data_IF_519318790341
#
_entry.id   IF_519318790341
#
_cell.length_a   1.000
_cell.length_b   1.000
_cell.length_c   1.000
_cell.angle_alpha   90.00
_cell.angle_beta   90.00
_cell.angle_gamma   90.00
#
_symmetry.space_group_name_H-M   'P 1'
#
loop_
_entity.id
_entity.type
_entity.pdbx_description
1 polymer ?
#
# COMPACT_ATOMS: atom_id res chain seq x y z
N UNK A 1 -2.39 -3.07 -9.88
CA UNK A 1 -1.28 -1.87 -9.09
C UNK A 1 -1.15 -1.90 -7.55
N UNK A 2 -1.82 -2.40 -6.56
CA UNK A 2 -1.22 -3.05 -5.11
C UNK A 2 -0.17 -4.03 -5.50
N UNK A 3 -0.27 -5.05 -5.95
CA UNK A 3 0.78 -6.03 -6.44
C UNK A 3 2.45 -5.53 -6.74
N UNK A 4 2.14 -4.79 -8.06
CA UNK A 4 3.10 -4.00 -8.19
C UNK A 4 3.96 -3.24 -7.26
N UNK A 5 3.25 -2.31 -6.70
CA UNK A 5 3.91 -1.39 -5.38
C UNK A 5 4.22 -2.03 -4.73
N UNK A 6 3.76 -3.30 -4.35
CA UNK A 6 4.56 -4.47 -3.38
C UNK A 6 5.58 -4.90 -3.61
N UNK A 7 6.12 -5.83 -4.53
CA UNK A 7 6.91 -6.37 -5.31
C UNK A 7 8.19 -5.24 -5.54
N UNK A 8 8.14 -3.58 -5.69
CA UNK A 8 8.67 -2.90 -6.39
C UNK A 8 9.34 -2.09 -4.65
N UNK A 9 9.01 -2.36 -3.49
CA UNK A 9 9.17 -1.79 -2.31
C UNK A 9 9.97 -2.55 -1.26
N UNK A 10 11.14 -1.96 -0.97
CA UNK A 10 12.29 -2.03 -0.11
C UNK A 10 12.07 -1.56 1.13
N UNK A 11 11.29 -1.84 2.04
CA UNK A 11 11.60 -1.21 3.27
C UNK A 11 12.13 -1.50 3.87
N UNK A 12 12.53 -1.25 5.01
CA UNK A 12 13.69 -1.43 6.29
C UNK A 12 12.83 -2.25 7.48
N UNK A 13 13.68 -3.16 8.27
CA UNK A 13 13.11 -3.92 9.49
C UNK A 13 13.67 -3.06 10.61
N UNK A 14 12.85 -2.94 11.49
CA UNK A 14 12.86 -2.22 12.73
C UNK A 14 11.91 -2.52 14.20
N UNK A 15 11.80 -2.46 15.06
CA UNK A 15 11.19 -2.44 16.18
C UNK A 15 9.46 -2.29 15.89
N UNK A 16 9.08 -1.66 15.01
CA UNK A 16 7.63 -1.16 14.58
C UNK A 16 7.26 -2.52 13.78
N UNK A 17 7.84 -2.71 12.84
CA UNK A 17 7.79 -3.90 11.81
C UNK A 17 8.80 -4.76 11.04
N UNK A 18 8.53 -5.66 10.38
CA UNK A 18 9.50 -6.16 9.74
C UNK A 18 9.34 -5.67 8.23
N UNK A 19 10.43 -5.82 7.35
CA UNK A 19 10.44 -5.21 6.30
C UNK A 19 9.26 -6.30 5.58
N UNK A 20 9.03 -7.35 5.33
CA UNK A 20 8.34 -8.27 4.90
C UNK A 20 6.83 -7.71 5.25
N UNK A 21 6.34 -7.61 6.89
CA UNK A 21 5.14 -6.96 6.69
C UNK A 21 4.83 -5.65 6.17
N UNK A 22 5.59 -4.59 5.85
CA UNK A 22 5.37 -3.51 5.24
C UNK A 22 5.60 -3.44 3.79
N UNK A 23 5.97 -4.42 3.51
CA UNK A 23 5.85 -4.79 2.02
C UNK A 23 4.40 -5.31 1.65
N UNK A 24 3.72 -6.42 2.29
CA UNK A 24 2.65 -6.47 2.41
C UNK A 24 1.56 -5.70 2.75
N UNK A 25 1.99 -4.24 3.46
CA UNK A 25 0.97 -3.49 3.86
C UNK A 25 1.04 -2.07 2.78
N UNK A 26 2.10 -2.16 2.18
CA UNK A 26 2.06 -1.27 1.15
C UNK A 26 0.85 -2.04 -0.52
N UNK A 27 1.41 -3.40 -0.40
CA UNK A 27 -0.46 -3.42 -1.35
C UNK A 27 -1.57 -3.37 -0.73
N UNK A 28 -1.79 -3.39 0.52
CA UNK A 28 -2.92 -2.94 0.89
C UNK A 28 -3.65 -1.74 1.29
N UNK A 29 -2.47 -0.70 1.57
CA UNK A 29 -2.44 0.58 1.51
C UNK A 29 -2.36 1.35 -0.22
N UNK A 30 -1.94 1.06 -0.87
CA UNK A 30 -2.30 1.18 -2.25
C UNK A 30 -3.72 0.84 -2.82
N UNK A 31 -4.04 -0.10 -2.96
CA UNK A 31 -5.41 -0.31 -3.03
C UNK A 31 -6.74 0.31 -2.30
N UNK A 32 -6.68 0.23 -1.23
CA UNK A 32 -7.08 1.52 -0.65
C UNK A 32 -7.34 3.31 -0.48
N UNK A 33 -6.32 3.45 -0.76
CA UNK A 33 -6.00 4.60 -1.74
C UNK A 33 -6.28 4.93 -2.90
N UNK A 34 -6.35 3.83 -3.72
CA UNK A 34 -6.81 4.36 -4.96
C UNK A 34 -8.50 3.93 -4.77
N UNK A 35 -9.08 3.11 -4.09
CA UNK A 35 -10.40 2.96 -3.62
C UNK A 35 -11.23 4.07 -3.13
N UNK A 36 -10.29 4.86 -2.04
CA UNK A 36 -10.74 6.31 -1.72
C UNK A 36 -10.84 7.58 -2.77
N UNK A 37 -10.19 7.68 -3.62
CA UNK A 37 -9.71 8.32 -4.72
C UNK A 37 -10.81 8.47 -6.00
N UNK A 38 -11.10 7.11 -6.15
CA UNK A 38 -12.36 7.04 -7.10
C UNK A 38 -13.96 7.25 -6.65
N UNK A 39 -13.81 6.43 -5.19
CA UNK A 39 -15.05 7.51 -4.29
C UNK A 39 -15.49 8.90 -4.00
N UNK A 40 -14.08 9.53 -4.21
CA UNK A 40 -14.09 10.90 -3.92
C UNK A 40 -14.83 11.58 -5.87
N UNK A 41 -13.97 11.04 -6.42
CA UNK A 41 -14.55 11.58 -7.56
C UNK A 41 -15.93 11.27 -8.40
N UNK A 42 -16.33 10.05 -8.05
CA UNK A 42 -17.76 9.74 -7.81
C UNK A 42 -19.03 10.49 -7.00
N UNK A 43 -18.33 10.83 -6.22
CA UNK A 43 -19.16 11.87 -4.95
C UNK A 43 -19.12 13.42 -5.35
N UNK A 44 -18.66 13.84 -6.61
CA UNK A 44 -18.44 15.10 -7.50
C UNK A 44 -19.74 14.89 -8.76
#
# INVERSE_FOLDING_TARGET
>A
AGDAASQQACPISDLRASADYRRRMVKVLTMRALQKAIERTNQE
#
